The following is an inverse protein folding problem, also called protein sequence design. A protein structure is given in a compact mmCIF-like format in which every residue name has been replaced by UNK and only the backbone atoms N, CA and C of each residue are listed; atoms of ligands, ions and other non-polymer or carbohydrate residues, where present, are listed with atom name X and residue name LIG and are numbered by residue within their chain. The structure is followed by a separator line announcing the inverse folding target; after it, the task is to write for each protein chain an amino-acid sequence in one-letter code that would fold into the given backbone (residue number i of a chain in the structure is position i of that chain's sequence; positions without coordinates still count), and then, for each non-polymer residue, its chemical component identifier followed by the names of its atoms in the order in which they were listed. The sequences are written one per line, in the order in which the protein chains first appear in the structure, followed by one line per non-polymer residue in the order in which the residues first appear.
data_IF_190610112554
#
_entry.id   IF_190610112554
#
_cell.length_a   1.000
_cell.length_b   1.000
_cell.length_c   1.000
_cell.angle_alpha   90.00
_cell.angle_beta   90.00
_cell.angle_gamma   90.00
#
_symmetry.space_group_name_H-M   'P 1'
#
loop_
_entity.id
_entity.type
_entity.pdbx_description
1 polymer ?
#
# COMPACT_ATOMS: atom_id res chain seq x y z
N UNK A 1 50.17 -5.11 0.31
CA UNK A 1 49.33 -5.52 -0.62
C UNK A 1 48.18 -4.86 -0.61
N UNK A 2 47.94 -3.50 -0.98
CA UNK A 2 46.32 -2.96 -0.88
C UNK A 2 45.15 -3.46 -1.76
N UNK A 3 44.29 -4.55 -1.30
CA UNK A 3 43.07 -4.66 -2.22
C UNK A 3 42.83 -3.44 -2.71
N UNK A 4 42.74 -2.85 -4.16
CA UNK A 4 41.46 -1.71 -4.30
C UNK A 4 40.37 -2.37 -4.51
N UNK A 5 39.91 -2.15 -3.39
CA UNK A 5 38.17 -1.90 -3.69
C UNK A 5 37.31 -1.05 -4.52
N UNK A 6 37.00 -1.71 -5.92
CA UNK A 6 36.29 -1.18 -7.18
C UNK A 6 35.00 -1.23 -6.90
N UNK A 7 34.72 0.14 -6.30
CA UNK A 7 33.10 0.31 -6.08
C UNK A 7 32.78 0.26 -6.99
N UNK A 8 32.48 -0.46 -8.01
CA UNK A 8 31.28 -0.74 -9.21
C UNK A 8 30.20 0.26 -8.59
N UNK A 9 29.85 1.58 -9.29
CA UNK A 9 28.64 2.28 -9.58
C UNK A 9 27.24 1.47 -9.93
N UNK A 10 26.49 1.50 -9.36
CA UNK A 10 25.18 0.40 -9.64
C UNK A 10 25.13 1.07 -10.72
N UNK A 11 24.74 0.42 -11.91
CA UNK A 11 24.24 0.25 -13.33
C UNK A 11 23.19 1.20 -13.43
N UNK A 12 23.16 2.42 -13.38
CA UNK A 12 21.25 3.01 -13.24
C UNK A 12 20.80 2.33 -14.73
N UNK A 13 19.34 2.22 -14.46
CA UNK A 13 18.61 0.96 -15.78
C UNK A 13 18.64 2.26 -17.02
N UNK A 14 18.73 1.85 -17.82
CA UNK A 14 18.67 2.97 -19.21
C UNK A 14 17.00 2.25 -19.79
N UNK A 15 16.44 3.35 -20.53
CA UNK A 15 14.97 3.66 -21.03
C UNK A 15 14.11 3.67 -19.76
N UNK A 16 13.35 2.84 -20.24
CA UNK A 16 11.61 3.05 -19.13
C UNK A 16 12.17 2.90 -17.53
N UNK A 17 12.35 1.65 -17.29
CA UNK A 17 13.32 1.59 -16.24
C UNK A 17 13.85 2.21 -15.65
N UNK A 18 14.87 2.87 -16.30
CA UNK A 18 15.80 4.33 -15.46
C UNK A 18 14.79 5.53 -15.57
N UNK A 19 13.50 5.90 -16.23
CA UNK A 19 13.09 7.02 -16.06
C UNK A 19 12.08 6.58 -14.65
N UNK A 20 11.60 5.40 -14.62
CA UNK A 20 10.85 5.27 -13.36
C UNK A 20 11.59 4.76 -12.15
N UNK A 21 12.71 4.71 -12.02
CA UNK A 21 13.92 4.90 -11.27
C UNK A 21 13.58 6.33 -11.11
N UNK A 22 14.03 7.24 -11.67
CA UNK A 22 14.56 8.76 -11.56
C UNK A 22 13.04 9.04 -10.98
N UNK A 23 11.83 8.75 -11.09
CA UNK A 23 10.95 9.49 -10.79
C UNK A 23 10.56 8.78 -9.35
N UNK A 24 10.67 8.04 -9.40
CA UNK A 24 10.38 7.00 -7.62
C UNK A 24 11.26 7.36 -6.91
N UNK A 25 12.87 7.71 -6.87
CA UNK A 25 13.97 8.37 -6.26
C UNK A 25 13.25 9.50 -6.11
N UNK A 26 12.95 10.34 -6.67
CA UNK A 26 12.97 11.98 -6.51
C UNK A 26 11.30 12.42 -6.13
N UNK A 27 10.23 11.35 -5.63
CA UNK A 27 9.30 10.97 -4.39
C UNK A 27 9.26 11.63 -3.25
N UNK A 28 8.72 12.35 -2.62
CA UNK A 28 8.94 12.68 -1.47
C UNK A 28 8.70 11.63 -0.76
N UNK A 29 9.03 11.42 0.93
CA UNK A 29 8.11 10.80 1.74
C UNK A 29 6.92 10.48 1.83
N UNK A 30 5.89 10.01 1.93
CA UNK A 30 4.43 9.28 1.99
C UNK A 30 3.54 10.68 2.98
N UNK A 31 3.95 11.05 4.05
CA UNK A 31 3.67 12.18 4.27
C UNK A 31 3.31 13.21 3.79
N UNK A 32 4.81 13.61 3.06
CA UNK A 32 4.59 14.86 2.24
C UNK A 32 3.92 14.84 1.04
N UNK A 33 3.57 13.48 0.15
CA UNK A 33 2.96 13.43 -0.80
C UNK A 33 1.06 13.59 -0.04
N UNK A 34 1.00 13.28 1.12
CA UNK A 34 -0.79 13.76 1.52
C UNK A 34 -0.56 15.29 1.84
N UNK A 35 0.41 15.51 2.43
CA UNK A 35 0.64 17.18 2.80
C UNK A 35 0.64 17.79 0.92
N UNK A 36 0.99 17.19 -0.17
CA UNK A 36 1.40 18.38 -1.31
C UNK A 36 -0.74 17.83 -2.23
N UNK A 37 -0.80 16.68 -1.70
CA UNK A 37 -2.10 16.44 -2.26
C UNK A 37 -3.51 17.23 -1.90
N UNK A 38 -3.38 17.07 -0.25
CA UNK A 38 -4.48 18.35 0.34
C UNK A 38 -3.86 19.66 -0.05
N UNK A 39 -2.83 20.14 -0.34
CA UNK A 39 -2.55 21.68 -1.14
C UNK A 39 -3.28 21.81 -2.23
N UNK A 40 -3.20 20.62 -3.33
CA UNK A 40 -3.68 20.42 -4.39
C UNK A 40 -5.12 20.60 -4.22
N UNK A 41 -5.73 19.95 -3.98
CA UNK A 41 -7.05 19.40 -3.42
C UNK A 41 -7.77 21.35 -2.79
N UNK A 42 -7.02 21.96 -1.99
CA UNK A 42 -7.68 23.06 -1.58
C UNK A 42 -7.31 24.20 -2.37
N UNK A 43 -6.27 24.07 -3.45
CA UNK A 43 -6.02 25.31 -4.15
C UNK A 43 -7.15 24.89 -5.66
N UNK A 44 -7.04 23.89 -5.87
CA UNK A 44 -8.31 23.45 -6.89
C UNK A 44 -9.44 23.86 -6.85
N UNK A 45 -10.05 23.41 -5.57
CA UNK A 45 -11.35 24.22 -4.72
C UNK A 45 -11.28 25.65 -4.71
N UNK A 46 -10.52 26.72 -4.58
CA UNK A 46 -10.42 27.85 -4.83
C UNK A 46 -10.14 28.54 -5.99
N UNK A 47 -9.64 27.93 -7.19
CA UNK A 47 -9.73 27.82 -8.22
C UNK A 47 -11.06 27.73 -8.95
N UNK A 48 -11.65 26.61 -8.50
CA UNK A 48 -13.29 26.13 -8.58
C UNK A 48 -14.36 27.08 -8.80
N UNK A 49 -13.83 27.31 -7.13
CA UNK A 49 -15.22 28.55 -6.34
C UNK A 49 -14.99 30.10 -7.34
N UNK A 50 -13.71 30.69 -7.82
CA UNK A 50 -13.49 31.76 -8.45
C UNK A 50 -13.65 31.73 -10.02
N UNK A 51 -14.16 30.40 -10.44
CA UNK A 51 -14.62 30.43 -11.63
C UNK A 51 -16.16 29.56 -11.79
N UNK A 52 -16.78 29.98 -10.57
CA UNK A 52 -18.05 29.53 -10.58
C UNK A 52 -18.50 27.95 -11.15
N UNK A 53 -17.13 27.09 -10.88
CA UNK A 53 -18.01 25.68 -11.17
C UNK A 53 -19.28 25.11 -10.40
N UNK A 54 -20.04 24.59 -11.30
CA UNK A 54 -21.31 24.01 -10.27
C UNK A 54 -20.96 22.64 -10.58
N UNK A 55 -21.47 21.68 -9.95
CA UNK A 55 -21.91 19.98 -10.52
C UNK A 55 -23.69 20.09 -10.00
N UNK A 56 -24.10 19.15 -11.03
CA UNK A 56 -25.37 18.60 -10.65
C UNK A 56 -25.44 17.52 -9.63
N UNK A 57 -26.62 17.52 -8.54
CA UNK A 57 -25.88 16.16 -7.82
C UNK A 57 -26.73 14.92 -8.29
N UNK A 58 -26.42 13.67 -8.50
CA UNK A 58 -26.97 12.86 -8.85
C UNK A 58 -28.06 12.24 -8.67
N UNK A 59 -28.39 12.76 -6.84
CA UNK A 59 -29.86 12.16 -6.52
C UNK A 59 -31.16 13.15 -6.56
N UNK A 60 -30.65 13.96 -5.70
CA UNK A 60 -31.56 15.34 -5.79
C UNK A 60 -31.80 16.63 -7.45
N UNK A 61 -30.58 15.96 -7.95
CA UNK A 61 -31.08 17.14 -9.43
C UNK A 61 -30.64 18.47 -8.86
N UNK A 62 -30.43 18.86 -7.67
CA UNK A 62 -29.73 20.46 -7.28
C UNK A 62 -28.39 20.30 -7.79
N UNK A 63 -28.53 21.65 -8.64
CA UNK A 63 -27.09 22.06 -8.74
C UNK A 63 -25.95 22.38 -7.10
N UNK A 64 -24.80 21.72 -6.70
CA UNK A 64 -24.03 22.43 -5.93
C UNK A 64 -22.72 23.36 -6.64
N UNK A 65 -22.91 24.44 -6.05
CA UNK A 65 -21.74 25.51 -6.24
C UNK A 65 -20.76 24.67 -5.60
N UNK A 66 -19.26 24.92 -6.53
CA UNK A 66 -17.98 24.65 -5.53
C UNK A 66 -17.83 25.87 -4.61
N UNK A 67 -17.85 25.06 -3.12
CA UNK A 67 -16.93 25.97 -2.37
C UNK A 67 -15.40 26.22 -2.41
N UNK A 68 -14.71 27.26 -1.68
CA UNK A 68 -13.52 27.10 -1.71
C UNK A 68 -13.23 26.90 -0.06
N UNK A 69 -12.26 25.92 0.03
CA UNK A 69 -11.52 25.29 1.27
C UNK A 69 -10.65 26.39 1.59
N UNK A 70 -10.41 27.48 1.40
CA UNK A 70 -9.30 28.24 1.72
C UNK A 70 -10.31 29.70 2.78
N UNK A 71 -11.00 29.33 2.38
CA UNK A 71 -12.32 30.00 3.00
C UNK A 71 -12.18 30.47 4.45
N UNK A 72 -12.29 31.22 5.91
CA UNK A 72 -11.91 30.80 7.20
C UNK A 72 -13.04 30.14 7.52
N UNK A 73 -13.79 30.13 7.62
CA UNK A 73 -15.30 29.29 7.89
C UNK A 73 -14.79 27.80 7.47
N UNK A 74 -14.47 27.61 6.67
CA UNK A 74 -13.92 26.45 5.78
C UNK A 74 -12.63 25.66 6.63
N UNK A 75 -11.74 26.48 6.83
CA UNK A 75 -10.26 26.39 7.86
C UNK A 75 -11.03 26.09 8.61
N UNK A 76 -11.71 26.77 9.85
CA UNK A 76 -12.11 26.24 11.04
C UNK A 76 -12.83 24.93 11.11
N UNK A 77 -13.48 24.90 10.56
CA UNK A 77 -14.20 23.93 10.52
C UNK A 77 -13.51 22.45 10.25
N UNK A 78 -12.74 22.47 9.32
CA UNK A 78 -11.33 21.40 8.95
C UNK A 78 -10.79 20.89 10.07
N UNK A 79 -10.48 22.59 11.28
CA UNK A 79 -10.12 21.86 12.47
C UNK A 79 -10.78 21.15 13.66
N UNK A 80 -11.65 21.91 13.46
CA UNK A 80 -12.95 21.99 14.37
C UNK A 80 -13.49 20.47 14.30
N UNK A 81 -13.86 20.25 13.08
CA UNK A 81 -14.14 18.88 12.87
C UNK A 81 -13.38 17.27 12.69
N UNK A 82 -11.86 17.82 12.67
CA UNK A 82 -10.77 17.04 12.30
C UNK A 82 -11.01 15.62 12.86
N UNK A 83 -11.29 15.38 14.28
CA UNK A 83 -11.73 14.61 14.97
C UNK A 83 -12.91 13.36 14.74
N UNK A 84 -13.87 14.16 14.22
CA UNK A 84 -15.16 13.52 13.69
C UNK A 84 -15.01 12.92 12.56
N UNK A 85 -14.18 13.58 11.28
CA UNK A 85 -13.33 12.97 10.46
C UNK A 85 -13.08 11.90 10.59
N UNK A 86 -11.98 11.66 11.19
CA UNK A 86 -11.35 10.95 11.49
C UNK A 86 -12.19 9.41 11.84
N UNK A 87 -13.20 9.90 13.12
CA UNK A 87 -13.53 8.70 13.79
C UNK A 87 -14.71 8.25 13.17
N UNK A 88 -15.57 9.06 12.31
CA UNK A 88 -16.66 9.02 11.30
C UNK A 88 -16.11 8.34 10.00
N UNK A 89 -14.74 7.90 9.92
CA UNK A 89 -14.08 7.23 8.31
C UNK A 89 -15.06 6.02 8.54
N UNK A 90 -15.75 5.74 7.31
CA UNK A 90 -16.52 4.35 7.62
C UNK A 90 -15.60 2.98 7.73
N UNK A 91 -14.56 2.39 7.11
CA UNK A 91 -13.34 1.50 7.17
C UNK A 91 -12.80 1.31 8.75
N UNK A 92 -12.65 2.63 9.28
CA UNK A 92 -11.77 3.05 10.50
C UNK A 92 -12.34 1.59 11.25
N UNK A 93 -13.32 1.39 11.90
CA UNK A 93 -13.59 0.58 13.26
C UNK A 93 -13.24 -0.85 12.73
N UNK A 94 -13.41 -0.80 11.07
CA UNK A 94 -12.81 -2.68 10.72
C UNK A 94 -11.72 -2.43 10.74
N UNK A 95 -11.00 -2.13 10.28
CA UNK A 95 -9.32 -1.92 9.98
C UNK A 95 -9.14 -1.86 11.39
N UNK A 96 -9.48 -1.31 12.55
CA UNK A 96 -9.04 -1.34 13.72
C UNK A 96 -8.93 -2.66 14.45
N UNK A 97 -10.30 -3.60 14.13
CA UNK A 97 -10.46 -4.66 14.82
C UNK A 97 -9.79 -5.96 14.02
N UNK A 98 -9.44 -5.80 12.88
CA UNK A 98 -8.73 -6.56 11.89
C UNK A 98 -7.14 -6.42 12.12
N UNK A 99 -6.58 -5.43 12.58
CA UNK A 99 -4.97 -4.69 12.64
C UNK A 99 -4.59 -5.70 14.31
N UNK A 100 -5.68 -5.54 15.22
CA UNK A 100 -5.84 -5.89 16.47
C UNK A 100 -5.55 -7.37 16.40
N UNK A 101 -6.47 -8.11 15.83
CA UNK A 101 -6.47 -9.61 15.75
C UNK A 101 -4.72 -9.87 14.42
N UNK A 102 -4.53 -9.09 13.97
CA UNK A 102 -3.13 -9.75 12.95
C UNK A 102 -1.76 -9.05 14.15
N UNK A 103 -2.37 -7.92 14.67
CA UNK A 103 -1.09 -8.11 15.67
C UNK A 103 -1.09 -9.04 16.90
N UNK A 104 -1.87 -9.46 17.21
CA UNK A 104 -1.75 -10.93 18.12
C UNK A 104 -1.18 -12.02 17.07
N UNK A 105 -1.33 -12.55 16.42
CA UNK A 105 -1.20 -13.21 15.24
C UNK A 105 0.45 -13.78 15.02
N UNK A 106 1.02 -12.25 14.76
CA UNK A 106 2.30 -11.96 14.29
C UNK A 106 2.86 -11.64 15.79
N UNK A 107 2.62 -11.14 17.34
CA UNK A 107 3.21 -11.30 18.16
C UNK A 107 3.12 -12.71 18.98
N UNK A 108 2.30 -13.77 18.32
CA UNK A 108 2.17 -14.79 18.77
C UNK A 108 3.44 -16.00 18.15
N UNK A 109 3.61 -15.43 16.72
CA UNK A 109 4.38 -16.08 16.13
C UNK A 109 3.85 -16.83 14.74
N UNK A 110 2.56 -17.17 14.99
CA UNK A 110 1.75 -17.67 14.21
C UNK A 110 1.77 -17.63 12.61
N UNK A 111 1.96 -16.56 12.38
CA UNK A 111 2.06 -16.14 10.64
C UNK A 111 3.32 -16.35 10.42
N UNK A 112 4.46 -16.42 11.17
CA UNK A 112 5.69 -16.60 10.99
C UNK A 112 5.50 -18.06 10.84
N UNK A 113 5.27 -19.04 12.02
CA UNK A 113 5.12 -20.35 11.20
C UNK A 113 4.39 -20.55 10.18
N UNK A 114 3.53 -19.93 9.90
CA UNK A 114 2.56 -20.08 8.65
C UNK A 114 3.06 -20.23 7.24
N UNK A 115 3.93 -18.85 7.39
CA UNK A 115 4.86 -18.45 6.19
C UNK A 115 5.74 -19.98 6.11
N UNK A 116 6.17 -20.01 6.83
CA UNK A 116 7.41 -21.06 7.34
C UNK A 116 7.08 -22.39 6.64
N UNK A 117 5.88 -22.85 7.30
CA UNK A 117 5.22 -24.16 7.28
C UNK A 117 4.83 -24.36 5.49
N UNK A 118 4.78 -23.29 4.59
CA UNK A 118 4.39 -22.84 3.02
C UNK A 118 5.46 -23.23 2.14
N UNK A 119 6.88 -22.92 2.92
CA UNK A 119 8.10 -22.99 2.19
C UNK A 119 8.89 -23.75 2.06
N UNK A 120 8.95 -24.88 3.55
CA UNK A 120 10.04 -25.89 4.04
C UNK A 120 9.85 -26.68 3.56
N UNK A 121 8.99 -27.45 2.69
CA UNK A 121 8.58 -28.72 2.49
C UNK A 121 8.20 -28.79 0.98
N UNK A 122 8.85 -27.86 0.06
CA UNK A 122 8.13 -28.14 -1.19
C UNK A 122 9.13 -28.28 -2.11
N UNK A 123 9.22 -29.25 -3.38
CA UNK A 123 10.22 -29.26 -4.16
C UNK A 123 10.50 -28.45 -5.09
N UNK A 124 11.82 -28.60 -5.73
CA UNK A 124 12.75 -27.78 -6.06
C UNK A 124 11.85 -26.90 -7.33
N UNK A 125 11.20 -27.53 -8.03
CA UNK A 125 10.52 -27.47 -9.14
C UNK A 125 9.11 -26.62 -8.62
N UNK A 126 8.33 -26.49 -7.66
CA UNK A 126 7.33 -25.63 -7.24
C UNK A 126 7.86 -24.89 -6.27
N UNK A 127 8.81 -24.66 -5.92
CA UNK A 127 9.76 -23.58 -4.63
C UNK A 127 8.90 -21.81 -5.67
N UNK A 128 9.27 -22.04 -6.59
CA UNK A 128 9.36 -20.20 -7.20
C UNK A 128 7.51 -20.27 -6.88
N UNK A 129 6.96 -20.90 -7.36
CA UNK A 129 5.78 -20.97 -7.12
C UNK A 129 4.53 -20.81 -5.92
N UNK A 130 4.91 -21.42 -4.90
CA UNK A 130 4.93 -21.56 -3.42
C UNK A 130 5.95 -20.51 -2.93
N UNK A 131 6.80 -19.73 -3.20
CA UNK A 131 7.20 -18.47 -2.27
C UNK A 131 6.78 -17.32 -3.15
N UNK A 132 6.23 -17.43 -4.40
CA UNK A 132 5.16 -16.51 -4.79
C UNK A 132 3.81 -16.60 -4.18
N UNK A 133 3.24 -17.11 -4.03
CA UNK A 133 2.02 -17.53 -3.81
C UNK A 133 1.82 -17.26 -2.26
N UNK A 134 2.86 -17.45 -1.19
CA UNK A 134 3.20 -17.46 -0.26
C UNK A 134 2.91 -15.75 -0.05
N UNK A 135 3.74 -15.37 -0.92
CA UNK A 135 4.35 -13.68 -0.78
C UNK A 135 2.88 -13.00 -1.29
N UNK A 136 2.47 -13.62 -2.38
CA UNK A 136 1.06 -12.81 -2.08
C UNK A 136 -0.09 -13.10 -1.43
N UNK A 137 -0.07 -13.92 -0.48
CA UNK A 137 -1.22 -14.80 0.48
C UNK A 137 -1.23 -13.94 1.82
N UNK A 138 0.44 -14.17 2.15
CA UNK A 138 1.18 -13.52 3.18
C UNK A 138 0.64 -11.93 3.25
N UNK A 139 0.73 -11.18 2.73
CA UNK A 139 0.06 -9.98 2.66
C UNK A 139 -1.18 -9.42 3.54
N UNK A 140 -1.88 -10.38 3.90
CA UNK A 140 -2.34 -10.17 5.16
C UNK A 140 -1.43 -9.82 6.36
N UNK A 141 -0.27 -10.29 6.81
CA UNK A 141 0.50 -9.73 8.00
C UNK A 141 1.29 -8.48 7.71
N UNK A 142 0.44 -7.81 6.14
CA UNK A 142 0.66 -6.55 6.04
C UNK A 142 2.55 -6.38 5.76
N UNK A 143 3.72 -5.19 6.68
CA UNK A 143 4.97 -5.39 6.63
C UNK A 143 5.68 -6.70 7.26
N UNK A 144 4.86 -7.18 8.09
CA UNK A 144 5.96 -8.12 8.61
C UNK A 144 5.80 -9.04 7.33
N UNK A 145 5.39 -9.69 6.44
CA UNK A 145 5.83 -10.63 5.51
C UNK A 145 7.01 -10.12 4.70
N UNK A 146 7.41 -9.44 4.62
CA UNK A 146 8.69 -8.80 4.07
C UNK A 146 9.68 -8.98 4.51
N UNK A 147 10.00 -9.39 6.55
CA UNK A 147 10.45 -9.56 6.90
C UNK A 147 10.80 -10.84 7.05
N UNK A 148 10.02 -11.78 7.11
CA UNK A 148 9.85 -13.10 7.34
C UNK A 148 10.24 -13.92 6.07
N UNK A 149 9.42 -13.35 5.14
CA UNK A 149 9.85 -14.34 3.69
C UNK A 149 10.58 -13.73 2.53
N UNK A 150 11.26 -12.63 2.98
CA UNK A 150 12.44 -12.43 1.80
C UNK A 150 13.88 -13.27 2.16
N UNK A 151 14.20 -13.01 3.54
CA UNK A 151 15.28 -14.27 3.56
C UNK A 151 15.05 -15.47 3.67
N UNK A 152 13.82 -16.16 4.05
CA UNK A 152 13.09 -17.69 3.77
C UNK A 152 12.83 -17.58 2.53
N UNK A 153 12.59 -16.54 1.33
CA UNK A 153 12.52 -17.46 0.08
C UNK A 153 14.54 -17.60 -0.16
N UNK A 154 15.31 -16.15 -0.13
CA UNK A 154 16.56 -16.44 -0.29
C UNK A 154 17.46 -17.73 0.57
N UNK A 155 17.02 -18.36 1.91
CA UNK A 155 17.53 -19.68 2.00
C UNK A 155 17.04 -20.57 1.58
N UNK A 156 15.42 -20.91 1.31
CA UNK A 156 14.67 -21.71 0.37
C UNK A 156 15.47 -22.36 -0.87
N UNK A 157 15.64 -21.04 -1.54
CA UNK A 157 16.34 -21.56 -3.00
C UNK A 157 17.77 -21.73 -2.81
N UNK A 158 18.57 -21.10 -1.75
CA UNK A 158 20.19 -21.66 -1.46
C UNK A 158 20.01 -23.34 -1.26
N UNK A 159 18.88 -23.48 -0.27
CA UNK A 159 19.11 -25.16 -0.03
C UNK A 159 18.33 -26.31 -1.13
N UNK A 160 18.01 -25.66 -2.37
CA UNK A 160 18.00 -26.33 -3.94
C UNK A 160 18.84 -25.86 -4.85
N UNK A 161 19.93 -25.73 -4.55
CA UNK A 161 21.63 -25.17 -5.46
C UNK A 161 20.89 -24.23 -6.48
N UNK A 162 19.54 -22.97 -5.90
CA UNK A 162 19.44 -21.73 -6.71
C UNK A 162 20.01 -20.72 -6.27
N UNK A 163 20.23 -19.52 -6.60
CA UNK A 163 20.41 -17.95 -6.23
C UNK A 163 19.53 -17.42 -5.14
N UNK A 164 20.37 -17.44 -4.36
CA UNK A 164 19.27 -16.99 -2.68
C UNK A 164 18.73 -15.13 -3.56
N UNK A 165 19.41 -14.75 -4.27
CA UNK A 165 19.18 -13.74 -4.61
C UNK A 165 17.49 -13.53 -5.41
N UNK A 166 17.63 -14.26 -6.47
CA UNK A 166 16.77 -14.91 -7.36
C UNK A 166 15.54 -14.86 -6.32
N UNK A 167 15.67 -15.55 -4.49
CA UNK A 167 14.65 -16.12 -4.12
C UNK A 167 14.39 -14.91 -3.15
N UNK A 168 15.42 -13.97 -2.71
CA UNK A 168 14.91 -12.86 -2.26
C UNK A 168 13.81 -11.65 -3.01
N UNK A 169 14.21 -11.80 -4.43
CA UNK A 169 13.38 -11.09 -5.63
C UNK A 169 12.14 -11.45 -5.56
N UNK A 170 11.76 -13.10 -5.83
CA UNK A 170 10.84 -13.44 -5.93
C UNK A 170 9.61 -13.28 -4.71
N UNK A 171 10.11 -13.46 -3.73
CA UNK A 171 9.41 -13.13 -2.30
C UNK A 171 8.97 -11.91 -2.39
N UNK A 172 10.33 -10.55 -2.64
CA UNK A 172 9.78 -9.19 -2.93
C UNK A 172 8.47 -8.96 -3.61
N UNK A 173 8.82 -9.83 -4.98
CA UNK A 173 7.78 -8.94 -6.13
C UNK A 173 6.58 -9.22 -6.09
N UNK A 174 6.58 -10.91 -4.71
CA UNK A 174 5.13 -11.36 -4.57
C UNK A 174 4.35 -10.47 -3.37
N UNK A 175 5.16 -10.28 -2.60
CA UNK A 175 4.31 -9.59 -1.48
C UNK A 175 4.48 -7.88 -1.89
N UNK A 176 5.07 -7.32 -2.64
CA UNK A 176 4.91 -6.23 -3.28
C UNK A 176 3.81 -6.26 -4.09
N UNK A 177 3.81 -6.60 -5.67
CA UNK A 177 3.60 -6.56 -6.53
C UNK A 177 1.76 -6.91 -6.34
N UNK A 178 1.78 -8.30 -5.62
CA UNK A 178 0.84 -8.87 -5.30
C UNK A 178 0.14 -8.63 -4.02
N UNK A 179 0.76 -7.71 -3.20
CA UNK A 179 -0.25 -7.64 -2.09
C UNK A 179 -1.72 -7.15 -2.50
N UNK A 180 -2.33 -6.63 -3.18
CA UNK A 180 -3.85 -6.73 -3.16
C UNK A 180 -4.26 -8.03 -3.93
N UNK A 181 -3.36 -8.73 -4.47
CA UNK A 181 -4.20 -10.19 -5.23
C UNK A 181 -3.90 -11.39 -4.27
N UNK A 182 -4.19 -10.88 -2.64
CA UNK A 182 -4.44 -12.44 -2.36
C UNK A 182 -5.18 -12.91 -2.26
N UNK A 183 -5.26 -14.10 -1.98
CA UNK A 183 -6.47 -15.50 -1.74
C UNK A 183 -7.15 -15.07 -0.08
N UNK A 184 -7.06 -14.71 0.53
CA UNK A 184 -7.36 -13.86 1.56
C UNK A 184 -8.26 -12.60 1.71
N UNK A 185 -8.83 -12.48 2.45
CA UNK A 185 -9.20 -10.45 2.81
C UNK A 185 -8.13 -10.18 3.41
N UNK A 186 -7.76 -8.99 2.91
CA UNK A 186 -6.71 -8.54 3.49
C UNK A 186 -7.20 -6.68 4.03
N UNK A 187 -6.29 -6.34 4.54
CA UNK A 187 -6.76 -4.47 5.26
C UNK A 187 -7.40 -3.64 3.80
N UNK A 188 -6.80 -4.21 2.68
CA UNK A 188 -6.71 -3.43 1.50
C UNK A 188 -8.27 -3.56 1.11
N UNK A 189 -8.65 -4.55 1.12
CA UNK A 189 -9.88 -5.07 0.46
C UNK A 189 -11.33 -4.20 1.43
N UNK A 190 -11.03 -4.39 2.97
CA UNK A 190 -11.71 -3.91 3.92
C UNK A 190 -11.75 -2.63 3.60
N UNK A 191 -11.13 -1.39 3.40
CA UNK A 191 -11.16 -0.13 2.95
C UNK A 191 -11.58 0.21 1.63
N UNK A 192 -11.31 -0.74 0.14
CA UNK A 192 -11.80 0.06 -0.59
C UNK A 192 -13.53 -0.63 -0.52
N UNK A 193 -14.08 -1.81 0.33
CA UNK A 193 -15.37 -2.17 0.31
C UNK A 193 -15.93 -0.66 1.69
N UNK A 194 -15.25 -0.18 1.96
CA UNK A 194 -15.54 0.72 2.85
C UNK A 194 -15.97 1.98 2.40
N UNK A 195 -15.01 2.51 1.51
CA UNK A 195 -14.96 3.59 0.83
C UNK A 195 -16.46 3.49 -0.73
N UNK A 196 -15.77 2.39 -1.69
CA UNK A 196 -16.75 1.99 -2.53
C UNK A 196 -18.29 2.03 -2.23
N UNK A 197 -18.87 1.12 -0.83
CA UNK A 197 -20.22 0.96 -0.83
C UNK A 197 -20.20 2.17 -0.40
N UNK A 198 -20.56 3.14 0.60
CA UNK A 198 -20.90 4.42 0.76
C UNK A 198 -21.28 5.22 -1.11
N UNK A 199 -20.09 5.49 -1.69
CA UNK A 199 -20.27 6.10 -3.10
C UNK A 199 -21.34 5.23 -3.56
N UNK A 200 -21.26 3.68 -3.77
CA UNK A 200 -22.18 3.29 -4.81
C UNK A 200 -24.09 3.92 -4.49
N UNK A 201 -23.97 3.65 -2.72
CA UNK A 201 -25.05 3.82 -2.33
C UNK A 201 -25.56 5.68 -2.34
N UNK A 202 -24.43 6.69 -3.10
CA UNK A 202 -24.54 7.83 -3.37
C UNK A 202 -24.99 7.86 -4.81
N UNK A 203 -24.96 6.73 -5.71
CA UNK A 203 -25.93 6.72 -7.10
C UNK A 203 -27.12 5.96 -7.33
N UNK A 204 -27.33 5.22 -6.40
CA UNK A 204 -28.67 3.79 -6.37
C UNK A 204 -29.20 4.70 -5.16
#
# INVERSE_FOLDING_TARGET
MAETETKEKPRSASGFLGTVEKIGNKLPDPFWLFVILAAIVAVTSWLGHLIGMTAEDPKTGETIEVESLLTTENISRMVTDAVENFTSFPPLGVILAVMLGVAVAEQSGLLSALVRAMVTKVSAKMLTFVVALAGVTGSVASDAIYVILIPLGAMAFHAVGRSPIVGAMVAFAASSAGFNASLILNITDLLLAGISTPAAQFVD
#
